data_IF_277265434238
#
_entry.id   IF_277265434238
#
_cell.length_a   1.000
_cell.length_b   1.000
_cell.length_c   1.000
_cell.angle_alpha   90.00
_cell.angle_beta   90.00
_cell.angle_gamma   90.00
#
_symmetry.space_group_name_H-M   'P 1'
#
loop_
_entity.id
_entity.type
_entity.pdbx_description
1 polymer ?
#
# COMPACT_ATOMS: atom_id res chain seq x y z
N UNK A 1 -7.65 11.92 -9.15
CA UNK A 1 -9.02 12.95 -9.28
C UNK A 1 -9.00 14.06 -8.92
N UNK A 2 -8.00 14.26 -8.16
CA UNK A 2 -7.45 15.35 -7.13
C UNK A 2 -7.91 15.38 -6.03
N UNK A 3 -8.89 14.50 -5.01
CA UNK A 3 -9.41 13.75 -4.14
C UNK A 3 -8.36 13.11 -3.65
N UNK A 4 -7.35 13.05 -2.56
CA UNK A 4 -6.36 11.94 -2.13
C UNK A 4 -7.49 10.95 -1.42
N UNK A 5 -8.30 11.29 -0.73
CA UNK A 5 -8.89 10.40 -0.11
C UNK A 5 -9.51 9.00 -1.09
N UNK A 6 -10.31 9.45 -1.84
CA UNK A 6 -10.43 9.05 -3.52
C UNK A 6 -9.33 8.42 -4.29
N UNK A 7 -8.55 8.82 -4.44
CA UNK A 7 -6.88 8.89 -5.02
C UNK A 7 -6.41 7.01 -4.61
N UNK A 8 -6.17 7.65 -3.14
CA UNK A 8 -5.38 6.10 -2.37
C UNK A 8 -6.59 5.25 -2.04
N UNK A 9 -8.00 5.40 -1.98
CA UNK A 9 -8.67 4.48 -1.81
C UNK A 9 -8.35 3.54 -2.87
N UNK A 10 -8.69 4.28 -4.68
CA UNK A 10 -8.41 3.47 -5.78
C UNK A 10 -7.41 2.80 -5.10
N UNK A 11 -5.85 3.02 -5.92
CA UNK A 11 -4.73 2.82 -5.60
C UNK A 11 -4.86 1.28 -4.41
N UNK A 12 -5.57 1.28 -2.95
CA UNK A 12 -5.45 0.10 -2.34
C UNK A 12 -5.89 -1.31 -2.63
N UNK A 13 -7.38 -0.32 -3.32
CA UNK A 13 -8.40 -1.56 -4.11
C UNK A 13 -7.79 -2.40 -4.87
N UNK A 14 -7.41 -1.70 -5.86
CA UNK A 14 -6.85 -2.02 -6.75
C UNK A 14 -5.47 -3.52 -6.16
N UNK A 15 -4.77 -3.30 -4.85
CA UNK A 15 -3.79 -3.97 -4.50
C UNK A 15 -4.83 -5.10 -3.88
N UNK A 16 -6.07 -5.01 -3.11
CA UNK A 16 -6.96 -6.03 -2.42
C UNK A 16 -7.16 -6.65 -3.35
N UNK A 17 -8.01 -5.77 -4.47
CA UNK A 17 -8.19 -7.09 -5.50
C UNK A 17 -7.32 -8.03 -6.50
N UNK A 18 -6.08 -7.71 -6.91
CA UNK A 18 -4.80 -8.53 -7.03
C UNK A 18 -4.49 -9.16 -6.28
N UNK A 19 -4.18 -9.43 -4.35
CA UNK A 19 -4.07 -10.39 -3.81
C UNK A 19 -5.49 -11.05 -3.07
N UNK A 20 -6.76 -10.95 -3.84
CA UNK A 20 -7.35 -11.79 -3.77
C UNK A 20 -7.44 -13.28 -4.42
N UNK A 21 -7.56 -14.37 -4.11
CA UNK A 21 -7.40 -15.57 -5.40
C UNK A 21 -6.36 -16.01 -5.25
N UNK A 22 -5.67 -16.88 -6.33
CA UNK A 22 -4.69 -17.16 -6.59
C UNK A 22 -3.05 -16.69 -6.52
N UNK A 23 -3.85 -15.22 -7.36
CA UNK A 23 -2.66 -14.36 -7.37
C UNK A 23 -2.02 -14.05 -6.07
N UNK A 24 -2.78 -13.42 -4.95
CA UNK A 24 -2.21 -13.51 -3.90
C UNK A 24 -1.75 -14.24 -2.84
N UNK A 25 -2.15 -15.65 -3.23
CA UNK A 25 -1.08 -16.54 -2.49
C UNK A 25 0.21 -17.25 -3.30
N UNK A 26 0.36 -16.71 -4.88
CA UNK A 26 1.52 -16.69 -5.57
C UNK A 26 2.43 -15.83 -4.74
N UNK A 27 1.92 -14.46 -4.70
CA UNK A 27 2.64 -13.21 -4.10
C UNK A 27 3.70 -13.50 -2.76
N UNK A 28 2.37 -14.21 -1.81
CA UNK A 28 2.93 -14.64 -0.33
C UNK A 28 4.23 -15.56 -0.52
N UNK A 29 3.69 -16.75 -1.46
CA UNK A 29 4.88 -17.60 -2.15
C UNK A 29 6.45 -16.65 -2.41
N UNK A 30 5.90 -15.95 -3.52
CA UNK A 30 7.02 -15.01 -3.98
C UNK A 30 8.04 -14.48 -2.95
N UNK A 31 7.43 -13.80 -1.87
CA UNK A 31 7.94 -13.08 -0.23
C UNK A 31 8.36 -13.81 0.21
N UNK A 32 7.62 -14.57 0.80
CA UNK A 32 8.34 -15.95 1.17
C UNK A 32 9.75 -16.34 0.82
N UNK A 33 9.74 -16.74 -0.33
CA UNK A 33 11.30 -17.18 -1.27
C UNK A 33 12.02 -15.96 -1.34
N UNK A 34 11.76 -14.45 -1.14
CA UNK A 34 12.90 -14.04 -0.90
C UNK A 34 13.28 -12.90 -0.51
N UNK A 35 13.12 -13.87 1.00
CA UNK A 35 13.52 -13.99 2.50
C UNK A 35 14.91 -14.88 2.50
N UNK A 36 15.12 -15.28 1.54
CA UNK A 36 16.63 -16.05 1.03
C UNK A 36 17.24 -16.04 0.00
N UNK A 37 16.68 -15.02 -0.98
CA UNK A 37 17.02 -15.00 -1.97
C UNK A 37 16.74 -13.43 -2.43
N UNK A 38 18.25 -12.98 -2.71
CA UNK A 38 18.48 -11.71 -2.58
C UNK A 38 17.82 -11.32 -4.29
N UNK A 39 18.19 -11.66 -5.20
CA UNK A 39 18.05 -11.42 -6.54
C UNK A 39 16.29 -11.48 -6.76
N UNK A 40 16.00 -12.58 -6.41
CA UNK A 40 14.31 -12.24 -6.11
C UNK A 40 13.66 -10.66 -5.46
N UNK A 41 14.63 -10.78 -4.50
CA UNK A 41 14.10 -9.96 -3.10
C UNK A 41 14.44 -8.38 -3.97
N UNK A 42 15.33 -8.42 -4.78
CA UNK A 42 15.60 -7.00 -5.64
C UNK A 42 14.40 -6.91 -6.65
N UNK A 43 14.27 -7.97 -7.05
CA UNK A 43 13.39 -8.35 -8.55
C UNK A 43 11.78 -7.95 -7.91
N UNK A 44 11.92 -8.79 -7.04
CA UNK A 44 9.98 -8.02 -6.37
C UNK A 44 10.36 -6.70 -5.45
N UNK A 45 11.37 -6.01 -5.33
CA UNK A 45 11.12 -4.93 -4.95
C UNK A 45 11.08 -4.40 -6.48
N UNK A 46 11.44 -4.06 -7.29
CA UNK A 46 11.77 -3.42 -8.29
C UNK A 46 10.62 -3.43 -9.03
N UNK A 47 10.05 -4.53 -9.78
CA UNK A 47 8.74 -4.55 -10.55
C UNK A 47 7.39 -4.60 -9.53
N UNK A 48 7.25 -4.98 -8.20
CA UNK A 48 6.23 -4.83 -7.60
C UNK A 48 5.72 -3.90 -6.44
N UNK A 49 7.01 -3.67 -5.56
CA UNK A 49 7.23 -2.66 -4.76
C UNK A 49 6.69 -1.00 -4.87
N UNK A 50 8.50 -1.22 -5.70
CA UNK A 50 8.31 0.98 -5.87
C UNK A 50 7.61 1.06 -6.87
N UNK A 51 6.89 0.50 -7.76
CA UNK A 51 5.79 1.44 -8.70
C UNK A 51 4.47 1.82 -7.65
N UNK A 52 4.06 1.16 -7.00
CA UNK A 52 3.28 1.33 -6.49
C UNK A 52 3.42 2.45 -5.02
N UNK A 53 4.72 2.04 -4.22
CA UNK A 53 5.43 3.23 -3.87
C UNK A 53 5.59 4.47 -4.23
N UNK A 54 5.98 4.65 -5.78
CA UNK A 54 6.18 5.87 -6.85
C UNK A 54 5.01 6.43 -6.43
N UNK A 55 4.21 5.61 -7.28
CA UNK A 55 2.42 6.01 -7.41
C UNK A 55 2.16 6.89 -6.64
N UNK A 56 1.94 6.41 -4.87
CA UNK A 56 1.45 6.40 -3.99
C UNK A 56 2.47 7.78 -3.01
N UNK A 57 3.51 8.10 -3.45
CA UNK A 57 4.87 9.15 -3.19
C UNK A 57 3.89 10.54 -3.93
N UNK A 58 3.51 10.37 -5.43
CA UNK A 58 3.32 11.27 -6.12
C UNK A 58 1.70 11.61 -5.25
N UNK A 59 1.09 10.82 -5.24
CA UNK A 59 -0.28 11.30 -4.38
C UNK A 59 -0.31 11.93 -3.27
N UNK A 60 0.75 11.51 -2.15
CA UNK A 60 0.80 12.09 -0.45
C UNK A 60 1.68 13.55 -1.08
N UNK A 61 2.33 13.61 -2.05
CA UNK A 61 3.31 15.00 -2.25
C UNK A 61 2.57 15.90 -2.14
N UNK A 62 1.45 15.97 -3.72
CA UNK A 62 0.70 16.39 -4.20
C UNK A 62 -0.53 17.13 -3.08
N UNK A 63 -0.94 16.18 -2.16
CA UNK A 63 -1.64 16.68 -1.13
C UNK A 63 -1.38 17.53 -0.26
N UNK A 64 0.42 17.58 0.30
CA UNK A 64 0.94 18.24 0.84
C UNK A 64 1.14 19.63 0.26
N UNK A 65 1.33 19.72 -1.41
CA UNK A 65 1.68 20.87 -2.01
C UNK A 65 0.43 21.25 -2.06
N UNK A 66 -0.64 21.22 -1.95
CA UNK A 66 -2.26 21.62 -2.00
C UNK A 66 -2.73 22.15 -0.70
N UNK A 67 -1.75 21.83 0.49
CA UNK A 67 -2.29 21.75 2.16
C UNK A 67 -3.15 20.94 2.21
N UNK A 68 -3.33 19.78 1.78
CA UNK A 68 -4.32 19.05 2.67
C UNK A 68 -3.57 18.11 3.44
N UNK A 69 -2.46 17.91 3.62
CA UNK A 69 -2.17 17.04 4.62
C UNK A 69 -0.97 18.51 5.12
N UNK A 70 -0.50 17.92 6.67
CA UNK A 70 0.67 18.48 7.04
C UNK A 70 2.17 18.24 6.67
N UNK A 71 3.10 19.63 6.40
CA UNK A 71 3.93 19.63 5.58
C UNK A 71 5.55 18.44 5.95
N UNK A 72 5.15 18.29 7.28
CA UNK A 72 5.92 17.22 7.93
C UNK A 72 5.95 15.63 8.20
N UNK A 73 4.89 15.36 7.21
CA UNK A 73 4.53 13.96 7.11
C UNK A 73 5.39 13.26 6.16
N UNK A 74 6.18 12.44 7.32
CA UNK A 74 6.93 11.09 6.48
C UNK A 74 6.55 10.49 5.53
N UNK A 75 6.39 10.72 4.46
CA UNK A 75 5.99 9.90 2.42
C UNK A 75 6.45 7.89 3.08
N UNK A 76 7.30 8.25 3.53
CA UNK A 76 7.76 6.79 3.62
C UNK A 76 7.04 5.91 4.59
N UNK A 77 6.72 6.36 5.90
CA UNK A 77 6.02 5.97 6.88
C UNK A 77 4.83 5.69 6.61
N UNK A 78 3.77 6.74 5.87
CA UNK A 78 2.76 7.13 5.64
C UNK A 78 2.25 5.87 4.93
N UNK A 79 3.34 5.64 3.17
CA UNK A 79 2.79 4.57 2.58
C UNK A 79 2.98 3.09 3.27
N UNK A 80 4.11 3.29 4.54
CA UNK A 80 4.20 1.53 4.87
C UNK A 80 2.77 1.43 6.30
N UNK A 81 2.51 2.58 6.41
CA UNK A 81 1.00 2.56 7.05
C UNK A 81 0.16 1.95 6.56
N UNK A 82 -0.24 2.57 4.79
CA UNK A 82 -1.34 2.32 4.00
C UNK A 82 -0.86 0.55 3.69
N UNK A 83 0.09 0.55 3.11
CA UNK A 83 0.46 -0.51 2.08
C UNK A 83 0.72 -2.11 3.19
N UNK A 84 1.24 -1.68 4.79
CA UNK A 84 1.85 -2.77 5.59
C UNK A 84 0.55 -3.81 6.04
N UNK A 85 -0.57 -3.26 6.26
CA UNK A 85 -1.68 -3.78 6.65
C UNK A 85 -2.42 -5.18 5.65
N UNK A 86 -2.15 -4.31 4.26
CA UNK A 86 -2.08 -5.60 2.89
C UNK A 86 -1.36 -6.40 3.06
N UNK A 87 -0.09 -6.56 3.79
CA UNK A 87 0.82 -7.54 3.34
C UNK A 87 1.02 -7.78 4.51
N UNK A 88 0.84 -7.41 5.48
CA UNK A 88 0.41 -8.54 6.54
C UNK A 88 -0.70 -9.69 6.77
N UNK A 89 -1.89 -8.90 6.16
CA UNK A 89 -3.30 -10.04 6.05
C UNK A 89 -2.74 -10.81 5.36
N UNK A 90 -1.90 -10.09 3.94
CA UNK A 90 -1.63 -11.48 3.14
C UNK A 90 -0.93 -12.68 3.45
N UNK A 91 0.15 -12.36 4.16
CA UNK A 91 1.19 -13.31 4.24
C UNK A 91 0.44 -14.09 6.09
N UNK A 92 0.11 -13.25 7.10
CA UNK A 92 -0.57 -14.24 8.66
C UNK A 92 -2.03 -14.44 8.36
N UNK A 93 -2.78 -14.24 7.44
CA UNK A 93 -4.06 -14.58 6.77
C UNK A 93 -4.62 -15.07 8.21
N UNK A 94 -4.76 -13.44 9.00
CA UNK A 94 -5.47 -13.47 10.52
C UNK A 94 -6.83 -12.91 10.34
N UNK A 95 -7.16 -11.96 9.29
CA UNK A 95 -7.99 -11.39 8.42
C UNK A 95 -8.27 -11.36 7.52
N UNK A 96 -9.42 -11.33 6.51
CA UNK A 96 -9.51 -11.48 4.94
C UNK A 96 -9.12 -9.43 4.40
N UNK A 97 -8.91 -9.97 3.35
CA UNK A 97 -8.74 -8.63 2.47
C UNK A 97 -9.68 -8.48 1.43
N UNK A 98 -10.94 -7.79 2.45
CA UNK A 98 -12.17 -7.36 2.21
C UNK A 98 -12.64 -5.70 1.29
N UNK A 99 -13.77 -5.97 1.04
CA UNK A 99 -14.02 -4.27 0.10
C UNK A 99 -13.84 -3.37 1.36
N UNK A 100 -14.29 -3.70 2.46
CA UNK A 100 -13.94 -2.36 3.81
C UNK A 100 -12.71 -1.89 3.77
N UNK A 101 -12.02 -2.86 3.65
CA UNK A 101 -10.45 -2.38 4.15
C UNK A 101 -9.80 -1.17 4.06
N UNK A 102 -10.08 -1.09 1.95
CA UNK A 102 -9.21 0.20 1.63
C UNK A 102 -10.09 1.72 2.14
N UNK A 103 -11.04 2.09 2.55
CA UNK A 103 -11.66 3.25 2.64
C UNK A 103 -11.52 3.21 4.20
N UNK A 104 -11.20 2.41 5.38
CA UNK A 104 -11.14 2.35 6.53
C UNK A 104 -9.75 2.66 6.56
N UNK A 105 -9.06 2.03 6.31
CA UNK A 105 -7.12 2.33 6.09
C UNK A 105 -6.93 4.16 5.68
N UNK A 106 -7.29 4.26 4.40
CA UNK A 106 -7.54 5.53 4.13
C UNK A 106 -7.98 6.69 5.36
N UNK A 107 -9.34 6.19 5.40
CA UNK A 107 -9.50 7.04 7.01
C UNK A 107 -8.75 7.46 7.71
N UNK A 108 -8.29 6.23 8.17
CA UNK A 108 -7.31 6.14 9.75
C UNK A 108 -6.11 7.11 9.72
N UNK A 109 -5.37 6.42 8.54
CA UNK A 109 -4.39 7.43 8.01
C UNK A 109 -5.06 9.04 7.54
N UNK A 110 -5.60 9.48 7.26
CA UNK A 110 -6.26 10.83 6.90
C UNK A 110 -6.13 11.97 8.39
N UNK A 111 -7.59 10.90 9.10
CA UNK A 111 -7.34 11.47 10.47
C UNK A 111 -6.02 11.80 11.71
N UNK A 112 -5.51 11.25 11.30
CA UNK A 112 -3.60 10.96 11.36
C UNK A 112 -2.98 11.78 10.79
N UNK A 113 -2.95 12.42 9.98
CA UNK A 113 -2.31 12.91 8.94
C UNK A 113 -2.12 14.48 8.84
N UNK A 114 -3.66 14.51 9.05
CA UNK A 114 -4.06 16.30 9.22
C UNK A 114 -3.56 16.93 10.34
#
# INVERSE_FOLDING_TARGET
SGDLARDLTAQITLMVDAFRGRAGAIMAELIGAAQTDAALADQLRALWIQPRRDAGTILIQGAIDRGELRPDVDIQVALDQLFGPLYFRLLVRHLPLDDPMPAALVRAFLDGAR
#
